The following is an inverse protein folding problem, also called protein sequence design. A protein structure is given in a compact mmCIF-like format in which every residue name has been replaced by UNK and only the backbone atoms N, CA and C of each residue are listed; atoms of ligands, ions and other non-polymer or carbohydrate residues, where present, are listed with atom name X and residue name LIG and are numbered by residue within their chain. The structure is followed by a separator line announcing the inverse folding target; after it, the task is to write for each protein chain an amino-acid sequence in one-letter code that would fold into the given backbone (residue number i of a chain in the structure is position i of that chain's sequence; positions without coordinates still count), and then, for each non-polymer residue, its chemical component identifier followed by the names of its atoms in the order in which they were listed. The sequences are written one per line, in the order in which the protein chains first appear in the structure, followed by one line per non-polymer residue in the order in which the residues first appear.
data_IF_593492001741
#
_entry.id   IF_593492001741
#
_cell.length_a   1.000
_cell.length_b   1.000
_cell.length_c   1.000
_cell.angle_alpha   90.00
_cell.angle_beta   90.00
_cell.angle_gamma   90.00
#
_symmetry.space_group_name_H-M   'P 1'
#
loop_
_entity.id
_entity.type
_entity.pdbx_description
1 polymer ?
#
# COMPACT_ATOMS: atom_id res chain seq x y z
N UNK A 1 7.98 19.00 3.13
CA UNK A 1 8.31 17.54 2.28
C UNK A 1 7.75 16.40 2.08
N UNK A 2 7.76 15.64 1.19
CA UNK A 2 6.57 14.58 1.82
C UNK A 2 7.33 13.57 0.94
N UNK A 3 7.09 12.00 1.41
CA UNK A 3 7.39 10.97 1.19
C UNK A 3 7.60 10.61 -0.17
N UNK A 4 6.66 10.79 -1.12
CA UNK A 4 6.02 10.37 -2.38
C UNK A 4 5.28 11.63 -3.11
N UNK A 5 5.45 11.12 -4.21
CA UNK A 5 4.36 12.06 -4.83
C UNK A 5 3.65 11.02 -5.92
N UNK A 6 2.28 11.72 -5.87
CA UNK A 6 1.42 10.35 -7.34
C UNK A 6 1.25 11.28 -8.14
N UNK A 7 1.33 12.71 -8.49
CA UNK A 7 1.60 13.36 -9.68
C UNK A 7 3.24 14.78 -10.15
N UNK A 8 4.04 13.57 -9.99
CA UNK A 8 5.23 14.92 -9.73
C UNK A 8 5.86 15.40 -11.13
N UNK A 9 6.08 16.59 -10.82
CA UNK A 9 6.74 17.62 -11.62
C UNK A 9 8.40 16.93 -11.43
N UNK A 10 9.09 16.73 -12.57
CA UNK A 10 10.52 16.46 -12.47
C UNK A 10 11.77 17.21 -13.28
N UNK A 11 12.41 18.00 -12.43
CA UNK A 11 13.63 18.40 -13.73
C UNK A 11 14.35 17.06 -14.14
N UNK A 12 14.13 17.24 -15.61
CA UNK A 12 14.52 15.93 -16.53
C UNK A 12 15.64 15.14 -16.51
N UNK A 13 16.81 16.30 -15.77
CA UNK A 13 17.85 15.85 -15.15
C UNK A 13 17.89 14.88 -14.21
N UNK A 14 17.07 15.40 -13.15
CA UNK A 14 17.36 14.99 -12.25
C UNK A 14 16.29 13.58 -12.11
N UNK A 15 15.47 13.21 -13.04
CA UNK A 15 14.82 12.12 -13.23
C UNK A 15 15.64 11.09 -13.38
N UNK A 16 16.48 11.32 -14.59
CA UNK A 16 17.32 10.66 -15.49
C UNK A 16 18.63 10.18 -14.35
N UNK A 17 18.67 10.99 -13.66
CA UNK A 17 19.91 10.97 -12.77
C UNK A 17 19.37 9.78 -11.75
N UNK A 18 18.35 9.20 -11.21
CA UNK A 18 17.89 8.36 -10.35
C UNK A 18 18.22 6.80 -11.10
N UNK A 19 18.08 6.78 -12.71
CA UNK A 19 17.31 5.79 -13.67
C UNK A 19 16.74 5.72 -13.77
N UNK A 20 16.03 4.66 -15.43
CA UNK A 20 14.81 4.40 -15.73
C UNK A 20 13.88 3.52 -14.28
N UNK A 21 12.60 3.37 -15.16
CA UNK A 21 11.36 2.94 -14.20
C UNK A 21 11.62 1.66 -14.09
N UNK A 22 11.78 0.74 -13.09
CA UNK A 22 11.91 -0.48 -13.12
C UNK A 22 11.07 -1.74 -13.98
N UNK A 23 10.85 -2.22 -15.61
CA UNK A 23 9.86 -2.99 -16.09
C UNK A 23 8.86 -3.79 -15.78
N UNK A 24 9.32 -4.62 -14.70
CA UNK A 24 8.49 -5.29 -13.67
C UNK A 24 7.68 -4.91 -12.76
N UNK A 25 8.02 -3.53 -12.20
CA UNK A 25 7.13 -2.81 -11.35
C UNK A 25 5.87 -2.44 -12.19
N UNK A 26 4.59 -2.65 -12.50
CA UNK A 26 3.37 -2.52 -13.75
C UNK A 26 3.16 -1.37 -12.03
N UNK A 27 3.14 -1.54 -11.07
CA UNK A 27 2.88 -0.67 -10.00
C UNK A 27 3.72 -0.09 -9.12
N UNK A 28 3.67 1.14 -8.01
CA UNK A 28 4.29 1.47 -7.24
C UNK A 28 5.69 1.90 -7.84
N UNK A 29 5.81 1.78 -9.32
CA UNK A 29 6.92 2.41 -10.21
C UNK A 29 7.49 3.78 -9.76
N UNK A 30 6.21 4.50 -9.95
CA UNK A 30 6.45 6.29 -9.29
C UNK A 30 7.05 6.20 -7.56
N UNK A 31 6.25 5.28 -6.79
CA UNK A 31 6.82 5.27 -5.68
C UNK A 31 8.26 4.95 -5.36
N UNK A 32 8.46 3.94 -6.39
CA UNK A 32 10.29 3.01 -6.35
C UNK A 32 11.15 4.53 -6.36
N UNK A 33 10.98 4.90 -7.42
CA UNK A 33 11.55 5.73 -8.13
C UNK A 33 11.31 7.35 -7.37
N UNK A 34 10.52 7.52 -6.62
CA UNK A 34 10.80 8.55 -6.03
C UNK A 34 11.65 7.77 -4.56
N UNK A 35 11.80 7.14 -4.04
CA UNK A 35 12.74 6.82 -2.81
C UNK A 35 13.58 6.45 -3.66
N UNK A 36 14.57 5.87 -4.70
CA UNK A 36 15.57 6.14 -5.40
C UNK A 36 15.78 7.97 -5.41
N UNK A 37 15.04 8.78 -6.04
CA UNK A 37 15.47 10.08 -5.76
C UNK A 37 15.88 10.52 -4.51
N UNK A 38 15.29 10.59 -3.30
CA UNK A 38 15.20 10.32 -1.86
C UNK A 38 16.79 9.78 -1.37
N UNK A 39 17.39 8.35 -1.73
CA UNK A 39 18.54 8.41 -1.51
C UNK A 39 19.56 8.51 -2.04
N UNK A 40 19.46 9.74 -3.25
CA UNK A 40 20.11 10.03 -4.11
C UNK A 40 20.70 11.99 -3.21
N UNK A 41 19.80 12.03 -2.12
CA UNK A 41 19.17 13.08 -1.36
C UNK A 41 18.69 14.27 -2.05
N UNK A 42 17.52 13.88 -2.90
CA UNK A 42 16.82 14.78 -4.02
C UNK A 42 15.63 15.15 -2.62
N UNK A 43 15.19 16.59 -2.78
CA UNK A 43 13.71 16.73 -1.76
C UNK A 43 12.74 16.73 -2.95
N UNK A 44 11.80 16.27 -2.46
CA UNK A 44 10.40 16.47 -2.88
C UNK A 44 9.62 17.22 -2.17
N UNK A 45 8.46 18.31 -2.90
CA UNK A 45 7.93 19.12 -2.46
C UNK A 45 6.30 19.09 -3.21
N UNK A 46 5.59 19.29 -1.82
CA UNK A 46 3.79 19.31 -2.26
C UNK A 46 3.29 20.91 -2.81
N UNK A 47 3.23 21.05 -3.84
CA UNK A 47 2.65 22.11 -4.16
C UNK A 47 1.20 21.78 -3.94
N UNK A 48 0.52 22.31 -2.75
CA UNK A 48 -1.09 21.85 -2.16
C UNK A 48 -1.99 22.84 -3.42
N UNK A 49 -1.44 24.06 -3.99
CA UNK A 49 -2.21 24.82 -4.55
C UNK A 49 -2.17 24.49 -5.94
N UNK A 50 -1.38 23.75 -6.47
CA UNK A 50 -1.43 23.39 -7.86
C UNK A 50 -2.68 22.52 -8.51
N UNK A 51 -3.72 22.94 -9.37
CA UNK A 51 -4.69 22.46 -9.34
C UNK A 51 -4.79 21.59 -10.57
N UNK A 52 -5.06 19.86 -9.99
CA UNK A 52 -4.65 18.85 -10.59
C UNK A 52 -6.54 17.91 -10.63
N UNK A 53 -6.94 18.13 -11.56
CA UNK A 53 -7.89 17.05 -11.82
C UNK A 53 -7.68 15.69 -11.43
N UNK A 54 -8.09 14.65 -10.76
CA UNK A 54 -7.90 13.52 -10.52
C UNK A 54 -9.28 13.02 -10.32
N UNK A 55 -9.12 12.13 -11.65
CA UNK A 55 -10.40 11.42 -11.86
C UNK A 55 -10.64 9.83 -11.10
N UNK A 56 -11.20 9.49 -9.98
CA UNK A 56 -11.22 8.36 -9.40
C UNK A 56 -12.11 7.18 -10.38
N UNK A 57 -11.84 6.42 -9.73
CA UNK A 57 -12.87 4.99 -10.48
C UNK A 57 -14.00 5.00 -9.86
N UNK A 58 -14.60 4.89 -11.11
CA UNK A 58 -16.22 4.94 -11.29
C UNK A 58 -16.97 3.66 -10.57
N UNK A 59 -16.02 2.34 -10.63
CA UNK A 59 -16.18 1.30 -9.90
C UNK A 59 -15.69 0.69 -8.83
N UNK A 60 -16.48 -0.69 -8.09
CA UNK A 60 -15.96 -1.38 -7.58
C UNK A 60 -14.74 -2.59 -7.82
N UNK A 61 -15.46 -2.75 -8.34
CA UNK A 61 -14.41 -3.80 -9.43
C UNK A 61 -12.92 -3.18 -9.46
N UNK A 62 -13.07 -1.84 -10.03
CA UNK A 62 -12.05 -1.13 -10.74
C UNK A 62 -11.00 -0.90 -9.65
N UNK A 63 -11.56 -0.47 -8.12
CA UNK A 63 -11.18 -0.32 -6.90
C UNK A 63 -10.21 -1.43 -6.45
N UNK A 64 -11.10 -2.36 -6.15
CA UNK A 64 -10.49 -3.64 -6.16
C UNK A 64 -9.25 -4.03 -6.47
N UNK A 65 -9.42 -3.97 -8.30
CA UNK A 65 -8.21 -4.27 -9.08
C UNK A 65 -7.18 -3.80 -8.71
N UNK A 66 -6.97 -1.67 -8.52
CA UNK A 66 -6.32 -1.10 -8.44
C UNK A 66 -5.55 -1.18 -6.85
N UNK A 67 -6.23 -1.34 -5.95
CA UNK A 67 -5.97 -1.60 -4.63
C UNK A 67 -5.24 -2.99 -4.34
N UNK A 68 -5.69 -4.31 -5.20
CA UNK A 68 -5.02 -5.20 -4.96
C UNK A 68 -3.28 -5.23 -5.79
N UNK A 69 -3.41 -4.82 -6.84
CA UNK A 69 -1.88 -4.17 -7.60
C UNK A 69 -0.88 -3.61 -6.90
N UNK A 70 -1.59 -2.17 -5.93
CA UNK A 70 -0.78 -1.72 -5.37
C UNK A 70 -0.38 -2.70 -4.16
N UNK A 71 -0.75 -3.12 -3.61
CA UNK A 71 -0.13 -4.36 -1.90
C UNK A 71 0.55 -5.53 -2.88
N UNK A 72 0.41 -6.07 -3.96
CA UNK A 72 0.84 -7.16 -4.64
C UNK A 72 2.34 -6.24 -5.12
N UNK A 73 2.53 -5.43 -5.35
CA UNK A 73 4.14 -4.83 -5.33
C UNK A 73 4.53 -4.24 -4.33
N UNK A 74 3.95 -3.95 -3.39
CA UNK A 74 4.30 -2.91 -2.51
C UNK A 74 5.65 -4.08 -1.63
N UNK A 75 5.51 -5.60 -1.19
CA UNK A 75 6.85 -6.09 -0.77
C UNK A 75 7.87 -6.01 -1.48
N UNK A 76 7.89 -6.16 -3.17
CA UNK A 76 9.14 -5.81 -3.47
C UNK A 76 9.76 -4.81 -3.53
N UNK A 77 8.70 -3.40 -3.37
CA UNK A 77 9.70 -2.26 -3.50
C UNK A 77 9.77 -2.20 -1.95
N UNK A 78 9.34 -2.26 -0.62
CA UNK A 78 9.55 -2.56 0.44
C UNK A 78 11.31 -3.50 0.64
N UNK A 79 11.34 -4.26 -0.17
CA UNK A 79 12.76 -5.48 -0.15
C UNK A 79 13.53 -4.77 -0.82
N UNK A 80 13.33 -3.98 -1.84
CA UNK A 80 14.61 -2.82 -2.30
C UNK A 80 14.84 -1.34 -1.70
N UNK A 81 14.11 -0.69 -0.93
CA UNK A 81 14.15 0.18 0.07
C UNK A 81 13.23 -0.10 1.30
N UNK A 82 13.98 -1.05 2.39
CA UNK A 82 13.43 -1.63 3.44
C UNK A 82 13.25 -0.23 4.47
N UNK A 83 13.70 0.95 4.30
CA UNK A 83 14.14 2.29 5.15
C UNK A 83 12.41 3.08 5.19
N UNK A 84 12.01 3.00 4.04
CA UNK A 84 10.75 3.35 3.69
C UNK A 84 9.17 2.74 4.63
N UNK A 85 9.54 2.01 5.01
CA UNK A 85 8.37 1.27 5.32
C UNK A 85 7.77 1.91 6.80
N UNK A 86 6.48 2.30 6.82
CA UNK A 86 5.71 2.73 7.68
C UNK A 86 4.71 1.75 8.08
N UNK A 87 4.16 2.05 9.02
CA UNK A 87 2.86 1.43 9.71
C UNK A 87 1.68 1.41 8.64
N UNK A 88 1.37 2.53 8.28
CA UNK A 88 0.46 2.96 7.26
C UNK A 88 0.10 1.45 6.09
N UNK A 89 1.36 1.04 5.82
CA UNK A 89 1.34 0.17 4.51
C UNK A 89 1.40 -1.12 5.55
N UNK A 90 1.55 -1.34 6.70
CA UNK A 90 1.66 -3.06 7.27
C UNK A 90 0.29 -2.86 8.10
N UNK A 91 -1.02 -1.82 8.20
CA UNK A 91 -1.93 -1.94 8.58
C UNK A 91 -3.19 -3.19 7.77
N UNK A 92 -2.81 -2.83 6.16
CA UNK A 92 -3.51 -3.53 5.58
C UNK A 92 -3.76 -5.07 5.54
N UNK A 93 -2.27 -5.47 5.28
CA UNK A 93 -1.87 -7.15 5.72
C UNK A 93 -2.24 -7.06 7.15
N UNK A 94 -2.17 -6.91 8.03
CA UNK A 94 -2.32 -7.32 9.27
C UNK A 94 -3.97 -7.77 9.23
N UNK A 95 -5.14 -6.69 9.05
CA UNK A 95 -6.25 -7.25 9.07
C UNK A 95 -6.24 -8.44 8.26
N UNK A 96 -5.89 -8.61 7.06
CA UNK A 96 -6.13 -10.40 6.78
C UNK A 96 -5.58 -10.90 7.42
N UNK A 97 -4.48 -10.98 8.46
CA UNK A 97 -3.94 -11.74 9.28
C UNK A 97 -5.20 -11.84 10.59
N UNK A 98 -4.97 -11.18 10.88
CA UNK A 98 -6.52 -11.02 11.87
C UNK A 98 -7.67 -11.87 11.65
N UNK A 99 -7.89 -10.98 10.33
CA UNK A 99 -9.39 -11.91 10.27
C UNK A 99 -9.13 -13.70 10.08
N UNK A 100 -8.28 -13.97 9.63
CA UNK A 100 -7.81 -15.38 9.67
C UNK A 100 -7.43 -15.85 11.04
N UNK A 101 -7.18 -15.30 12.06
CA UNK A 101 -6.87 -15.63 13.51
C UNK A 101 -7.85 -15.82 13.87
N UNK A 102 -9.04 -14.96 13.62
CA UNK A 102 -10.76 -14.96 14.06
C UNK A 102 -11.57 -16.06 13.56
N UNK A 103 -11.24 -16.30 12.56
CA UNK A 103 -11.59 -17.75 11.64
C UNK A 103 -10.98 -19.40 12.01
N UNK A 104 -9.72 -18.93 12.60
CA UNK A 104 -8.81 -19.90 13.07
C UNK A 104 -9.38 -20.18 14.42
N UNK A 105 -9.38 -19.31 14.81
CA UNK A 105 -9.52 -19.49 16.83
C UNK A 105 -11.44 -19.87 16.70
N UNK A 106 -12.55 -20.00 16.06
CA UNK A 106 -13.76 -20.35 15.83
C UNK A 106 -13.78 -21.78 15.76
N UNK A 107 -12.48 -22.31 14.71
CA UNK A 107 -12.77 -23.43 14.14
C UNK A 107 -11.57 -24.68 15.25
N UNK A 108 -10.80 -23.88 15.88
CA UNK A 108 -9.57 -24.38 16.41
C UNK A 108 -9.55 -24.19 18.22
N UNK A 109 -9.98 -22.73 18.39
CA UNK A 109 -9.63 -21.90 19.53
C UNK A 109 -10.59 -22.38 20.46
N UNK A 110 -9.91 -21.83 21.80
CA UNK A 110 -10.82 -21.50 23.39
C UNK A 110 -11.52 -20.05 23.21
N UNK A 111 -12.45 -20.09 24.11
CA UNK A 111 -13.00 -18.62 24.36
C UNK A 111 -11.73 -17.54 24.42
N UNK A 112 -10.49 -17.58 25.38
CA UNK A 112 -9.60 -17.16 25.40
C UNK A 112 -8.12 -16.48 23.56
N UNK A 113 -8.70 -17.69 22.89
CA UNK A 113 -8.02 -17.34 21.66
C UNK A 113 -9.15 -16.37 20.80
N UNK A 114 -10.65 -16.17 20.94
CA UNK A 114 -11.61 -15.49 20.74
C UNK A 114 -11.20 -13.92 21.13
N UNK A 115 -11.00 -13.46 22.48
CA UNK A 115 -11.11 -12.39 23.28
C UNK A 115 -9.43 -12.02 22.42
N UNK A 116 -8.45 -12.60 22.21
CA UNK A 116 -7.21 -12.10 21.89
C UNK A 116 -7.61 -11.67 20.38
N UNK A 117 -8.31 -12.20 19.26
CA UNK A 117 -8.10 -12.08 18.15
C UNK A 117 -9.34 -10.93 18.03
N UNK A 118 -10.10 -10.41 18.60
CA UNK A 118 -11.36 -9.94 18.97
C UNK A 118 -10.99 -8.44 19.05
N UNK A 119 -9.81 -8.00 19.98
CA UNK A 119 -9.05 -6.86 20.44
C UNK A 119 -8.46 -5.66 18.70
N UNK A 120 -7.90 -6.46 17.98
CA UNK A 120 -7.41 -5.31 17.23
C UNK A 120 -8.42 -5.46 15.91
N UNK A 121 -9.24 -6.52 15.69
CA UNK A 121 -10.05 -6.56 14.57
C UNK A 121 -11.46 -5.23 14.76
N UNK A 122 -11.73 -5.50 16.54
CA UNK A 122 -13.11 -4.99 16.40
C UNK A 122 -12.38 -3.28 17.20
N UNK A 123 -11.27 -3.30 17.01
CA UNK A 123 -10.51 -1.59 16.92
C UNK A 123 -10.72 -1.18 15.40
N UNK A 124 -10.32 -2.17 14.68
CA UNK A 124 -10.27 -1.84 13.12
C UNK A 124 -12.08 -0.98 12.93
N UNK A 125 -13.05 -2.26 13.01
CA UNK A 125 -14.08 -2.34 12.84
C UNK A 125 -15.16 -0.87 13.47
N UNK A 126 -14.61 -0.74 14.71
CA UNK A 126 -14.99 0.37 15.29
C UNK A 126 -14.68 1.74 14.52
N UNK A 127 -13.09 1.69 14.11
CA UNK A 127 -13.20 3.18 13.03
C UNK A 127 -13.55 2.99 12.03
N UNK A 128 -14.05 2.32 11.54
CA UNK A 128 -14.37 2.54 10.30
C UNK A 128 -16.31 2.42 10.33
N UNK A 129 -16.99 1.74 11.32
CA UNK A 129 -17.85 2.76 11.83
C UNK A 129 -18.15 4.03 11.87
N UNK A 130 -17.07 4.63 12.87
CA UNK A 130 -16.98 5.59 13.22
C UNK A 130 -17.12 6.77 12.07
N UNK A 131 -16.11 6.00 10.89
CA UNK A 131 -15.67 6.96 9.97
C UNK A 131 -17.46 7.19 8.99
N UNK A 132 -18.35 5.73 8.84
CA UNK A 132 -19.37 5.82 7.85
C UNK A 132 -20.17 6.50 8.76
N UNK A 133 -20.55 6.62 9.73
CA UNK A 133 -21.98 7.31 10.76
C UNK A 133 -20.68 9.19 10.69
N UNK A 134 -19.90 9.40 10.81
CA UNK A 134 -19.54 10.88 10.21
C UNK A 134 -19.83 11.28 9.05
N UNK A 135 -19.50 10.04 7.79
CA UNK A 135 -19.69 10.40 6.76
C UNK A 135 -21.29 10.45 6.45
N UNK A 136 -21.93 9.71 7.06
CA UNK A 136 -23.69 9.80 6.88
C UNK A 136 -24.20 10.81 7.43
N UNK A 137 -23.45 11.73 8.91
CA UNK A 137 -23.91 12.48 9.40
C UNK A 137 -23.42 13.78 8.28
N UNK A 138 -22.45 14.16 7.51
CA UNK A 138 -21.98 15.24 6.88
C UNK A 138 -22.61 14.97 5.11
N UNK A 139 -23.01 14.27 4.43
CA UNK A 139 -23.12 13.93 3.35
C UNK A 139 -24.55 13.00 3.15
N UNK A 140 -24.92 12.28 4.00
CA UNK A 140 -26.35 11.49 4.01
C UNK A 140 -25.74 9.99 3.79
N UNK A 141 -26.77 9.24 4.75
CA UNK A 141 -26.97 7.81 4.68
C UNK A 141 -25.86 7.00 3.41
N UNK A 142 -26.63 7.04 2.42
CA UNK A 142 -26.16 5.90 1.26
C UNK A 142 -24.72 6.57 1.14
N UNK A 143 -23.89 7.65 1.22
CA UNK A 143 -22.45 8.35 0.85
C UNK A 143 -21.92 7.47 1.86
N UNK A 144 -22.53 7.60 3.32
CA UNK A 144 -21.71 6.82 4.40
C UNK A 144 -21.59 5.56 4.52
N UNK A 145 -22.43 4.59 4.00
CA UNK A 145 -22.61 3.39 3.70
C UNK A 145 -21.35 2.94 2.74
N UNK A 146 -21.52 3.60 1.60
CA UNK A 146 -20.31 3.65 0.58
C UNK A 146 -19.02 3.76 0.79
N UNK A 147 -18.85 4.64 1.69
CA UNK A 147 -17.74 5.16 2.14
C UNK A 147 -16.92 4.14 2.99
N UNK A 148 -17.81 3.36 3.86
CA UNK A 148 -17.75 2.25 4.32
C UNK A 148 -17.30 0.55 3.77
N UNK A 149 -17.80 0.64 2.63
CA UNK A 149 -17.91 -0.35 1.60
C UNK A 149 -16.32 -0.39 0.95
N UNK A 150 -15.97 0.92 0.35
CA UNK A 150 -15.37 1.25 -0.48
C UNK A 150 -14.00 1.24 0.98
N UNK A 151 -13.98 1.40 1.69
CA UNK A 151 -12.46 1.45 2.62
C UNK A 151 -12.65 -0.05 2.74
N UNK A 152 -13.14 -1.02 3.24
CA UNK A 152 -13.12 -2.32 3.79
C UNK A 152 -12.85 -3.14 1.93
N UNK A 153 -13.51 -2.88 1.10
CA UNK A 153 -13.00 -3.23 -0.34
C UNK A 153 -11.37 -2.81 -0.59
N UNK A 154 -10.85 -1.70 -0.14
CA UNK A 154 -9.85 -1.00 -0.60
C UNK A 154 -8.70 -2.09 0.93
N UNK A 155 -8.90 -1.93 2.41
CA UNK A 155 -8.18 -2.58 2.84
C UNK A 155 -7.91 -4.11 2.71
N UNK A 156 -8.87 -4.84 2.39
CA UNK A 156 -8.84 -6.44 2.08
C UNK A 156 -8.09 -6.68 0.80
N UNK A 157 -8.79 -5.90 -0.29
CA UNK A 157 -7.98 -5.67 -1.84
C UNK A 157 -6.39 -6.10 -1.15
N UNK A 158 -6.03 -4.62 -1.05
CA UNK A 158 -4.42 -4.00 -1.06
C UNK A 158 -3.87 -5.27 0.13
N UNK A 159 -4.80 -5.55 1.11
CA UNK A 159 -3.72 -6.80 2.15
C UNK A 159 -3.49 -7.73 1.72
N UNK A 160 -4.56 -8.77 0.73
CA UNK A 160 -4.66 -10.04 -0.09
C UNK A 160 -3.43 -9.46 -1.26
N UNK A 161 -3.40 -8.52 -1.87
CA UNK A 161 -2.25 -7.86 -2.44
C UNK A 161 -1.18 -8.77 -1.95
N UNK A 162 -0.73 -7.84 -0.96
CA UNK A 162 0.49 -7.69 -0.17
C UNK A 162 0.68 -9.26 0.32
N UNK A 163 -0.36 -9.79 0.67
CA UNK A 163 -0.22 -11.32 0.87
C UNK A 163 0.99 -12.09 -0.21
N UNK A 164 0.19 -11.85 -1.23
CA UNK A 164 0.43 -12.81 -2.60
C UNK A 164 1.61 -11.66 -2.86
N UNK A 165 1.91 -10.63 -2.52
CA UNK A 165 3.17 -10.08 -3.19
C UNK A 165 4.65 -9.70 -2.42
N UNK A 166 4.08 -10.88 -1.00
CA UNK A 166 5.46 -11.10 -0.24
C UNK A 166 5.49 -12.75 -0.55
N UNK A 167 5.12 -13.38 -1.48
CA UNK A 167 4.80 -14.79 -1.35
C UNK A 167 5.94 -14.37 -2.83
N UNK A 168 5.25 -13.78 -4.26
CA UNK A 168 6.26 -13.12 -4.78
C UNK A 168 7.69 -12.79 -4.89
N UNK A 169 7.54 -11.67 -3.75
CA UNK A 169 8.68 -11.12 -3.41
C UNK A 169 9.59 -12.25 -2.69
N UNK A 170 9.74 -13.24 -1.70
CA UNK A 170 10.28 -14.29 -1.16
C UNK A 170 10.61 -15.41 -2.43
N UNK A 171 10.02 -15.52 -3.33
CA UNK A 171 10.19 -16.70 -5.45
C UNK A 171 11.41 -15.77 -5.49
N UNK A 172 11.60 -13.87 -5.79
CA UNK A 172 12.27 -13.66 -6.50
C UNK A 172 13.98 -13.49 -5.82
N UNK A 173 13.58 -13.15 -3.99
CA UNK A 173 14.59 -13.32 -3.18
C UNK A 173 16.10 -14.68 -3.31
N UNK A 174 14.88 -15.97 -3.84
CA UNK A 174 15.48 -17.36 -3.44
C UNK A 174 16.04 -17.39 -5.27
N UNK A 175 15.54 -16.65 -6.26
CA UNK A 175 16.00 -16.91 -7.29
C UNK A 175 17.48 -16.04 -7.86
N UNK A 176 17.37 -15.16 -6.34
CA UNK A 176 18.63 -14.41 -6.40
C UNK A 176 17.79 -12.84 -7.83
N UNK A 177 16.95 -13.01 -8.15
CA UNK A 177 16.32 -12.14 -8.96
C UNK A 177 16.64 -10.02 -8.40
N UNK A 178 16.04 -10.69 -6.99
CA UNK A 178 16.03 -9.17 -6.62
C UNK A 178 17.34 -8.29 -6.03
N UNK A 179 17.85 -9.35 -5.64
CA UNK A 179 19.99 -9.42 -5.33
C UNK A 179 20.34 -8.91 -6.53
N UNK A 180 20.34 -9.45 -7.76
CA UNK A 180 20.90 -9.01 -9.13
C UNK A 180 20.20 -7.31 -9.27
N UNK A 181 18.92 -7.35 -9.29
CA UNK A 181 18.07 -6.01 -9.34
C UNK A 181 19.20 -4.97 -8.46
N UNK A 182 18.75 -5.37 -7.38
CA UNK A 182 19.68 -4.05 -6.16
C UNK A 182 21.09 -3.93 -6.64
N UNK A 183 21.54 -4.79 -7.14
CA UNK A 183 23.46 -5.10 -7.52
C UNK A 183 23.61 -4.33 -8.98
N UNK A 184 22.67 -4.56 -9.68
CA UNK A 184 23.04 -4.13 -11.17
C UNK A 184 22.90 -1.85 -11.27
N UNK A 185 21.27 -1.87 -10.29
CA UNK A 185 21.09 -0.15 -10.05
C UNK A 185 22.25 0.64 -9.34
N UNK A 186 22.27 -0.21 -8.38
CA UNK A 186 23.17 0.68 -7.08
C UNK A 186 24.91 0.80 -7.15
N UNK A 187 25.46 -0.44 -8.38
CA UNK A 187 26.76 -0.06 -8.93
C UNK A 187 27.30 1.27 -9.53
N UNK A 188 26.50 1.75 -9.96
CA UNK A 188 26.77 3.44 -10.95
C UNK A 188 26.29 4.49 -10.22
N UNK A 189 25.99 4.11 -8.90
CA UNK A 189 24.96 5.33 -7.94
C UNK A 189 25.72 6.12 -6.75
N UNK A 190 26.56 5.56 -6.45
CA UNK A 190 27.05 5.70 -5.34
C UNK A 190 28.90 5.86 -5.52
#
# INVERSE_FOLDING_TARGET
MVDTLAFGLYRRKDLLSAGEYIPYLTRNSDEEHNYRMREMGKRMIVLADLPVKYIVRGSFFKLIKQMYGYGFYKPVVLYLHPYFLRLRQILPVSFILFAGLVVSSLIYGGWWALILSFLPFGLYITTVLAFVINNARKHGIVKGILTGLSAMLMHTSYGLGEVFGILKATIMIVRGDLHQLKKSWYRFNL
#
